data_IF_809683961597
#
_entry.id   IF_809683961597
#
_cell.length_a   1.000
_cell.length_b   1.000
_cell.length_c   1.000
_cell.angle_alpha   90.00
_cell.angle_beta   90.00
_cell.angle_gamma   90.00
#
_symmetry.space_group_name_H-M   'P 1'
#
loop_
_entity.id
_entity.type
_entity.pdbx_description
1 polymer ?
#
# COMPACT_ATOMS: atom_id res chain seq x y z
N UNK A 1 6.28 -50.57 7.44
CA UNK A 1 6.79 -49.22 6.50
C UNK A 1 7.29 -48.01 7.14
N UNK A 2 8.44 -47.66 7.06
CA UNK A 2 8.81 -46.15 7.58
C UNK A 2 7.82 -45.04 6.65
N UNK A 3 7.00 -44.19 7.32
CA UNK A 3 6.79 -42.76 7.21
C UNK A 3 7.93 -41.87 6.78
N UNK A 4 7.93 -41.77 5.19
CA UNK A 4 9.07 -40.73 5.28
C UNK A 4 8.81 -39.70 5.59
N UNK A 5 9.24 -38.90 6.61
CA UNK A 5 9.57 -37.50 7.26
C UNK A 5 10.01 -36.47 5.94
N UNK A 6 8.63 -36.30 5.07
CA UNK A 6 8.63 -35.14 3.82
C UNK A 6 8.93 -33.98 4.82
N UNK A 7 10.30 -33.68 5.33
CA UNK A 7 11.02 -32.31 5.97
C UNK A 7 11.37 -31.59 5.35
N UNK A 8 10.24 -30.59 4.99
CA UNK A 8 10.77 -29.05 4.39
C UNK A 8 11.72 -28.66 4.90
N UNK A 9 12.97 -28.50 3.80
CA UNK A 9 14.43 -28.29 4.29
C UNK A 9 14.53 -26.59 3.50
N UNK A 10 13.91 -26.21 2.63
CA UNK A 10 14.01 -24.49 2.49
C UNK A 10 12.79 -23.84 2.56
N UNK A 11 12.88 -22.48 1.98
CA UNK A 11 11.71 -21.79 2.03
C UNK A 11 12.05 -21.15 0.58
N UNK A 12 10.54 -20.65 0.07
CA UNK A 12 10.65 -19.40 -0.61
C UNK A 12 10.38 -17.92 -0.61
N UNK A 13 10.49 -17.01 -0.95
CA UNK A 13 10.40 -15.36 -0.69
C UNK A 13 10.36 -14.77 -1.84
N UNK A 14 9.04 -13.71 -1.71
CA UNK A 14 9.25 -12.79 -2.91
C UNK A 14 9.50 -11.30 -2.65
N UNK A 15 10.09 -10.49 -2.51
CA UNK A 15 9.93 -9.19 -1.98
C UNK A 15 10.13 -8.73 -0.29
N UNK A 16 10.92 -9.79 -0.05
CA UNK A 16 11.14 -10.37 1.75
C UNK A 16 10.12 -10.56 2.49
N UNK A 17 8.68 -11.47 1.76
CA UNK A 17 8.22 -12.44 2.40
C UNK A 17 8.24 -13.49 2.04
N UNK A 18 7.86 -14.53 3.00
CA UNK A 18 7.91 -15.58 3.12
C UNK A 18 6.33 -16.13 2.27
N UNK A 19 6.68 -16.93 1.21
CA UNK A 19 5.72 -17.77 0.22
C UNK A 19 5.19 -18.49 0.76
N UNK A 20 6.44 -19.49 1.04
CA UNK A 20 6.01 -21.50 1.43
C UNK A 20 6.92 -21.87 2.07
N UNK A 21 7.37 -22.72 2.91
CA UNK A 21 8.48 -23.70 2.73
C UNK A 21 8.24 -25.12 1.53
N UNK A 22 9.49 -25.14 0.93
CA UNK A 22 9.15 -26.71 -0.36
C UNK A 22 10.51 -27.14 0.26
N UNK A 23 10.59 -28.41 -0.61
CA UNK A 23 12.32 -29.32 -0.43
C UNK A 23 13.36 -28.23 -1.34
N UNK A 24 14.36 -28.43 -1.27
CA UNK A 24 15.27 -27.23 -1.45
C UNK A 24 15.54 -27.54 -3.30
N UNK A 25 15.21 -28.55 -3.76
CA UNK A 25 15.00 -28.68 -5.05
C UNK A 25 13.74 -27.91 -5.98
N UNK A 26 12.98 -27.86 -5.28
CA UNK A 26 11.78 -27.02 -5.13
C UNK A 26 12.32 -25.04 -4.76
N UNK A 27 13.09 -25.06 -4.17
CA UNK A 27 13.38 -23.52 -3.81
C UNK A 27 14.91 -23.51 -5.74
N UNK A 28 15.11 -24.28 -5.86
CA UNK A 28 16.49 -23.90 -6.47
C UNK A 28 15.69 -23.76 -8.01
N UNK A 29 14.60 -24.43 -8.15
CA UNK A 29 13.39 -24.67 -9.34
C UNK A 29 12.74 -23.19 -9.37
N UNK A 30 12.36 -22.84 -7.96
CA UNK A 30 11.77 -21.46 -8.13
C UNK A 30 12.64 -20.29 -8.23
N UNK A 31 13.99 -20.24 -8.12
CA UNK A 31 14.61 -19.31 -8.41
C UNK A 31 15.28 -19.21 -9.62
N UNK A 32 15.66 -20.56 -10.80
CA UNK A 32 15.94 -20.55 -11.93
C UNK A 32 14.54 -20.54 -12.64
N UNK A 33 13.59 -20.61 -12.76
CA UNK A 33 12.36 -20.12 -13.48
C UNK A 33 12.11 -18.64 -13.36
N UNK A 34 11.83 -18.04 -12.07
CA UNK A 34 11.53 -16.77 -11.54
C UNK A 34 12.99 -16.07 -12.46
N UNK A 35 13.72 -16.10 -12.14
CA UNK A 35 14.87 -15.56 -13.03
C UNK A 35 14.97 -15.49 -14.90
N UNK A 36 14.31 -17.09 -15.27
CA UNK A 36 13.91 -16.88 -16.74
C UNK A 36 13.24 -16.67 -17.44
N UNK A 37 12.19 -16.38 -16.51
CA UNK A 37 10.95 -15.37 -16.93
C UNK A 37 10.66 -14.06 -16.33
N UNK A 38 12.21 -13.77 -16.31
CA UNK A 38 12.27 -12.33 -15.82
C UNK A 38 11.55 -11.54 -14.31
N UNK A 39 11.44 -12.85 -13.59
CA UNK A 39 11.00 -12.34 -12.21
C UNK A 39 9.31 -12.51 -12.26
N UNK A 40 8.85 -12.67 -13.57
CA UNK A 40 6.93 -12.80 -13.54
C UNK A 40 6.41 -14.05 -13.52
N UNK A 41 6.06 -14.55 -12.09
CA UNK A 41 5.62 -15.60 -11.58
C UNK A 41 4.42 -16.32 -12.31
N UNK A 42 3.56 -15.31 -12.82
CA UNK A 42 2.29 -15.50 -13.89
C UNK A 42 2.91 -16.13 -14.96
N UNK A 43 4.13 -15.62 -15.86
CA UNK A 43 4.71 -16.51 -16.69
C UNK A 43 5.11 -17.17 -16.46
N UNK A 44 5.57 -17.60 -15.83
CA UNK A 44 6.00 -19.09 -15.19
C UNK A 44 4.90 -20.15 -14.90
N UNK A 45 4.05 -19.68 -14.57
CA UNK A 45 2.71 -20.57 -14.58
C UNK A 45 2.25 -21.15 -15.90
N UNK A 46 2.34 -19.87 -16.51
CA UNK A 46 1.90 -19.90 -18.44
C UNK A 46 2.86 -20.84 -18.88
N UNK A 47 3.98 -20.49 -18.98
CA UNK A 47 5.06 -21.00 -20.00
C UNK A 47 5.72 -22.77 -19.15
N UNK A 48 5.64 -22.84 -18.06
CA UNK A 48 5.89 -24.61 -17.50
C UNK A 48 4.73 -24.92 -16.79
N UNK A 49 4.45 -26.40 -17.08
CA UNK A 49 3.72 -27.24 -17.09
C UNK A 49 4.02 -28.40 -15.92
N UNK A 50 5.19 -28.33 -15.80
CA UNK A 50 5.42 -29.27 -14.65
C UNK A 50 6.34 -28.82 -13.23
N UNK A 51 5.41 -29.18 -12.24
CA UNK A 51 5.38 -28.30 -10.66
C UNK A 51 5.28 -29.44 -9.73
N UNK A 52 6.27 -29.59 -8.80
CA UNK A 52 5.40 -30.23 -7.27
C UNK A 52 4.27 -29.23 -7.21
N UNK A 53 3.16 -29.58 -6.26
CA UNK A 53 2.06 -29.38 -5.40
C UNK A 53 2.28 -27.69 -4.29
N UNK A 54 3.51 -28.14 -3.88
CA UNK A 54 4.16 -27.11 -3.21
C UNK A 54 4.89 -25.66 -4.16
N UNK A 55 5.59 -26.19 -4.57
CA UNK A 55 6.00 -25.35 -5.78
C UNK A 55 4.94 -24.69 -6.84
N UNK A 56 4.28 -24.95 -6.91
CA UNK A 56 3.07 -24.31 -7.81
C UNK A 56 1.82 -23.47 -6.95
N UNK A 57 1.92 -23.69 -5.56
CA UNK A 57 1.20 -23.04 -4.69
C UNK A 57 2.02 -21.64 -4.47
N UNK A 58 3.10 -22.13 -4.23
CA UNK A 58 4.42 -20.90 -3.90
C UNK A 58 4.18 -20.07 -4.96
N UNK A 59 4.46 -20.08 -6.32
CA UNK A 59 4.15 -19.38 -7.74
C UNK A 59 2.80 -18.64 -7.81
N UNK A 60 1.85 -19.60 -7.64
CA UNK A 60 0.70 -18.69 -7.21
C UNK A 60 0.33 -17.46 -6.56
N UNK A 61 1.03 -18.36 -5.53
CA UNK A 61 0.81 -16.98 -4.17
C UNK A 61 1.83 -15.51 -4.81
N UNK A 62 2.97 -16.03 -5.47
CA UNK A 62 3.54 -14.80 -5.98
C UNK A 62 3.30 -14.37 -7.34
N UNK A 63 2.42 -15.30 -8.05
CA UNK A 63 1.44 -14.22 -9.09
C UNK A 63 0.91 -13.49 -8.45
N UNK A 64 -0.34 -13.52 -7.14
CA UNK A 64 -1.22 -12.86 -6.77
C UNK A 64 -0.73 -11.54 -6.32
N UNK A 65 0.16 -11.56 -5.62
CA UNK A 65 0.97 -10.61 -4.79
C UNK A 65 1.80 -9.89 -6.11
N UNK A 66 2.17 -10.15 -7.00
CA UNK A 66 2.46 -9.24 -8.59
C UNK A 66 1.54 -8.55 -8.97
N UNK A 67 0.28 -9.32 -9.14
CA UNK A 67 -0.91 -9.16 -9.70
C UNK A 67 -1.70 -8.20 -8.79
N UNK A 68 -1.50 -8.08 -7.46
CA UNK A 68 -1.70 -7.43 -6.28
C UNK A 68 -1.14 -6.01 -6.37
N UNK A 69 0.39 -5.88 -7.11
CA UNK A 69 1.34 -4.98 -7.05
C UNK A 69 1.14 -4.35 -7.96
N UNK A 70 0.72 -4.64 -9.43
CA UNK A 70 0.79 -4.52 -10.77
C UNK A 70 -0.74 -3.98 -11.02
N UNK A 71 -1.68 -4.22 -9.56
CA UNK A 71 -3.07 -3.37 -9.83
C UNK A 71 -3.09 -1.94 -8.54
N UNK A 72 -2.02 -2.03 -7.70
CA UNK A 72 -1.47 -1.32 -6.77
C UNK A 72 -0.37 -0.42 -6.93
N UNK A 73 0.28 -0.78 -8.49
CA UNK A 73 1.61 0.14 -8.14
C UNK A 73 2.61 -0.50 -9.36
N UNK A 74 1.87 -0.75 -10.14
CA UNK A 74 2.32 -0.76 -12.53
C UNK A 74 2.43 0.70 -12.14
N UNK A 75 1.89 1.84 -12.04
CA UNK A 75 1.67 2.91 -13.00
C UNK A 75 2.94 4.49 -11.80
N UNK A 76 3.30 3.90 -10.92
CA UNK A 76 3.75 5.02 -9.46
C UNK A 76 4.93 4.11 -9.54
N UNK A 77 6.22 4.78 -9.92
CA UNK A 77 7.70 4.11 -9.23
C UNK A 77 7.87 5.27 -8.00
N UNK A 78 8.27 4.75 -6.63
CA UNK A 78 9.10 4.91 -5.44
C UNK A 78 9.34 6.25 -6.03
N UNK A 79 9.46 7.68 -5.28
CA UNK A 79 10.60 8.47 -5.77
C UNK A 79 11.86 8.49 -4.91
N UNK A 80 12.90 8.67 -6.14
CA UNK A 80 14.16 8.71 -5.78
C UNK A 80 14.50 9.84 -4.95
N UNK A 81 13.82 11.19 -5.05
CA UNK A 81 14.17 12.37 -4.49
C UNK A 81 12.94 13.03 -4.16
N UNK A 82 12.87 14.11 -2.98
CA UNK A 82 12.00 14.32 -2.53
C UNK A 82 12.53 16.25 -2.68
N UNK A 83 11.23 16.90 -1.87
CA UNK A 83 11.56 18.24 -1.16
C UNK A 83 13.03 18.68 -0.40
N UNK A 84 12.90 17.29 0.78
CA UNK A 84 13.52 16.73 1.66
C UNK A 84 14.87 16.52 1.80
N UNK A 85 15.08 16.31 0.58
CA UNK A 85 16.43 15.29 -0.12
C UNK A 85 16.38 14.08 -0.70
N UNK A 86 17.35 13.57 -0.61
CA UNK A 86 17.14 12.37 -1.07
C UNK A 86 16.40 10.90 -0.40
N UNK A 87 15.73 9.75 -0.68
CA UNK A 87 14.74 9.41 -0.28
C UNK A 87 15.74 8.06 0.27
N UNK A 88 15.81 7.95 1.73
CA UNK A 88 16.27 6.69 2.56
C UNK A 88 15.60 5.67 2.50
N UNK A 89 14.00 5.95 2.69
CA UNK A 89 12.79 4.81 2.87
C UNK A 89 12.01 5.30 2.30
N UNK A 90 10.93 4.37 1.41
CA UNK A 90 10.14 4.35 1.00
C UNK A 90 9.01 3.26 1.17
N UNK A 91 7.85 3.57 2.00
CA UNK A 91 6.45 2.74 2.16
C UNK A 91 5.43 3.20 1.45
N UNK A 92 4.94 2.26 0.50
CA UNK A 92 3.73 2.32 -0.29
C UNK A 92 2.30 2.92 -0.06
N UNK A 93 1.91 3.83 0.93
CA UNK A 93 0.42 3.66 1.59
C UNK A 93 -0.33 3.02 0.57
N UNK A 94 -0.52 3.71 -0.29
CA UNK A 94 -2.02 3.55 -1.57
C UNK A 94 -1.08 3.69 -2.73
N UNK A 95 -1.37 3.26 -4.15
CA UNK A 95 -1.11 3.18 -5.66
C UNK A 95 -0.79 4.81 -5.52
N UNK A 96 0.41 5.53 -5.57
CA UNK A 96 0.98 7.07 -6.24
C UNK A 96 1.18 7.74 -4.78
N UNK A 97 1.05 6.96 -4.04
CA UNK A 97 1.24 7.77 -2.50
C UNK A 97 1.94 7.16 -1.39
N UNK A 98 3.12 7.87 -1.40
CA UNK A 98 4.54 7.36 -0.80
C UNK A 98 4.67 7.96 0.29
N UNK A 99 5.01 7.50 1.63
CA UNK A 99 5.35 8.17 2.94
C UNK A 99 7.17 7.68 2.34
N UNK A 100 7.78 8.92 2.60
CA UNK A 100 9.31 9.00 2.57
C UNK A 100 9.79 9.67 3.90
N UNK A 101 10.69 8.83 3.62
CA UNK A 101 12.01 9.19 4.88
C UNK A 101 13.22 9.66 4.07
N UNK A 102 13.97 10.84 4.91
CA UNK A 102 15.02 11.55 4.18
C UNK A 102 15.77 11.42 5.53
N UNK A 103 17.29 11.86 5.50
CA UNK A 103 18.10 12.09 6.76
C UNK A 103 17.69 13.18 7.69
N UNK A 104 16.94 13.89 7.61
CA UNK A 104 16.74 14.57 8.46
C UNK A 104 15.20 14.87 8.66
N UNK A 105 14.41 14.22 7.88
CA UNK A 105 12.80 14.73 7.65
C UNK A 105 12.18 13.89 6.81
N UNK A 106 10.81 14.26 6.89
CA UNK A 106 9.92 12.95 5.87
C UNK A 106 8.81 13.82 5.31
N UNK A 107 7.83 12.71 4.88
CA UNK A 107 6.54 13.39 4.94
C UNK A 107 5.98 12.14 3.57
N UNK A 108 4.54 12.35 3.34
CA UNK A 108 4.11 11.71 2.09
C UNK A 108 3.99 12.64 1.00
N UNK A 109 4.37 12.22 -0.37
CA UNK A 109 4.40 12.52 -1.52
C UNK A 109 2.94 12.23 -2.67
N UNK A 110 2.33 12.29 -3.02
CA UNK A 110 0.81 12.17 -3.30
C UNK A 110 1.21 12.59 -5.12
N UNK A 111 1.65 11.33 -5.80
CA UNK A 111 1.52 11.34 -7.00
C UNK A 111 0.21 12.99 -8.15
N UNK A 112 0.41 13.39 -9.04
CA UNK A 112 -0.95 14.40 -9.26
C UNK A 112 -2.10 13.84 -9.88
N UNK A 113 -1.45 12.48 -10.31
CA UNK A 113 -2.34 11.54 -11.24
C UNK A 113 -3.47 11.06 -10.04
N UNK A 114 -2.84 10.40 -9.20
CA UNK A 114 -3.91 9.96 -7.97
C UNK A 114 -4.11 11.34 -6.94
N UNK A 115 -3.97 12.67 -7.25
CA UNK A 115 -4.72 13.54 -6.18
C UNK A 115 -5.54 13.84 -6.09
N UNK A 116 -6.58 13.24 -6.89
CA UNK A 116 -8.02 12.57 -7.39
C UNK A 116 -8.69 12.44 -6.02
N UNK A 117 -7.86 11.49 -5.30
CA UNK A 117 -8.10 11.12 -3.91
C UNK A 117 -8.17 11.92 -2.66
N UNK A 118 -7.92 12.91 -2.88
CA UNK A 118 -7.83 13.99 -1.64
C UNK A 118 -9.07 14.74 -1.96
N UNK A 119 -9.22 15.37 -0.98
CA UNK A 119 -10.54 16.47 -0.69
C UNK A 119 -9.82 17.91 -1.19
N UNK A 120 -10.47 18.59 -1.71
CA UNK A 120 -9.95 20.22 -2.00
C UNK A 120 -9.36 20.48 -0.72
N UNK A 121 -9.89 20.67 0.23
CA UNK A 121 -9.50 21.42 1.08
C UNK A 121 -7.43 20.68 1.84
N UNK A 122 -7.58 18.94 1.51
CA UNK A 122 -6.75 18.69 1.89
C UNK A 122 -5.45 18.85 0.94
N UNK A 123 -6.24 19.09 -0.35
CA UNK A 123 -4.93 19.19 -1.59
C UNK A 123 -4.69 20.85 -1.41
N UNK A 124 -5.43 21.75 -0.60
CA UNK A 124 -4.60 23.16 -0.92
C UNK A 124 -3.78 23.17 0.65
N UNK A 125 -3.46 22.16 1.72
CA UNK A 125 -2.59 21.82 2.68
C UNK A 125 -1.07 21.86 2.27
N UNK A 126 -1.18 20.96 1.25
CA UNK A 126 0.38 20.69 0.64
C UNK A 126 0.71 21.67 -0.93
N UNK A 127 2.24 21.21 -0.96
CA UNK A 127 2.68 21.95 -1.76
C UNK A 127 3.21 21.28 -2.76
N UNK A 128 3.29 21.57 -4.09
CA UNK A 128 3.75 21.18 -5.66
C UNK A 128 5.21 21.08 -5.49
N UNK A 129 5.92 19.70 -6.31
CA UNK A 129 7.06 19.59 -6.63
C UNK A 129 6.88 18.21 -6.95
N UNK A 130 7.76 18.25 -8.34
CA UNK A 130 8.13 17.39 -8.95
C UNK A 130 7.14 16.68 -9.83
N UNK A 131 5.70 17.07 -10.07
CA UNK A 131 4.88 16.04 -10.54
C UNK A 131 4.09 14.97 -9.26
N UNK A 132 4.14 15.70 -7.98
CA UNK A 132 4.19 15.26 -6.63
C UNK A 132 3.03 16.41 -5.86
N UNK A 133 1.92 15.97 -4.97
CA UNK A 133 1.84 17.46 -3.84
C UNK A 133 2.53 16.85 -2.81
N UNK A 134 3.20 17.73 -2.05
CA UNK A 134 4.34 16.84 -0.94
C UNK A 134 3.42 17.44 0.75
N UNK A 135 3.56 16.87 1.14
CA UNK A 135 2.83 16.78 2.85
C UNK A 135 3.91 16.57 3.70
N UNK A 136 4.75 17.76 4.41
CA UNK A 136 5.47 17.34 5.44
C UNK A 136 5.35 16.49 6.88
N UNK A 137 6.20 15.90 7.22
CA UNK A 137 5.66 15.00 8.67
C UNK A 137 5.52 15.76 9.87
N UNK A 138 5.61 17.01 10.19
CA UNK A 138 5.90 17.76 11.16
C UNK A 138 4.61 18.37 10.97
N UNK A 139 3.85 18.64 9.71
CA UNK A 139 2.69 19.89 9.55
C UNK A 139 1.79 19.23 9.05
N UNK A 140 1.99 18.43 7.47
CA UNK A 140 0.85 18.35 7.04
C UNK A 140 0.25 16.47 6.23
N UNK A 141 1.30 16.14 6.79
CA UNK A 141 1.58 14.48 6.52
C UNK A 141 -0.49 14.19 7.29
N UNK A 142 -0.50 14.38 8.82
CA UNK A 142 -1.59 14.17 9.02
C UNK A 142 -2.79 14.05 8.11
N UNK A 143 -3.20 15.39 7.91
CA UNK A 143 -4.12 15.49 6.61
C UNK A 143 -4.51 14.45 5.77
N UNK A 144 -2.87 13.57 5.33
CA UNK A 144 -3.14 13.21 4.02
C UNK A 144 -3.66 11.66 4.87
N UNK A 145 -2.72 11.22 5.50
CA UNK A 145 -2.99 9.68 6.71
C UNK A 145 -4.35 9.63 7.11
N UNK A 146 -5.18 11.06 7.26
CA UNK A 146 -6.72 11.07 7.92
C UNK A 146 -7.76 10.65 6.78
N UNK A 147 -7.28 11.38 5.12
CA UNK A 147 -8.07 11.12 3.95
C UNK A 147 -8.24 9.75 3.83
N UNK A 148 -6.95 9.21 3.61
CA UNK A 148 -6.63 7.54 3.42
C UNK A 148 -7.36 6.50 4.51
N UNK A 149 -7.34 6.80 5.45
CA UNK A 149 -8.34 6.36 6.47
C UNK A 149 -9.41 6.26 6.36
N UNK A 150 -10.36 7.72 6.05
CA UNK A 150 -11.39 7.62 5.86
C UNK A 150 -11.87 6.98 4.63
N UNK A 151 -11.29 7.51 3.35
CA UNK A 151 -11.86 6.68 2.51
C UNK A 151 -11.44 5.09 2.10
N UNK A 152 -10.60 4.69 2.95
CA UNK A 152 -10.24 2.93 3.36
C UNK A 152 -9.20 2.69 2.22
N UNK A 153 -8.56 3.65 2.04
CA UNK A 153 -7.33 3.34 1.16
C UNK A 153 -6.24 2.48 1.70
N UNK A 154 -6.04 3.51 2.75
CA UNK A 154 -4.99 2.79 3.30
C UNK A 154 -5.57 2.31 5.09
N UNK A 155 -4.97 1.26 5.77
CA UNK A 155 -5.01 0.62 6.80
C UNK A 155 -4.16 1.28 7.92
N UNK A 156 -3.82 1.22 9.03
CA UNK A 156 -2.82 1.50 9.73
C UNK A 156 -2.12 -0.15 10.02
N UNK A 157 -1.49 -0.11 9.62
CA UNK A 157 -0.23 -1.27 9.88
C UNK A 157 -0.35 -2.04 10.96
N UNK A 158 -0.58 -3.41 11.26
CA UNK A 158 -0.66 -4.08 12.57
C UNK A 158 0.13 -4.03 13.67
N UNK A 159 1.53 -3.55 13.55
CA UNK A 159 3.09 -3.53 14.33
C UNK A 159 1.91 -2.05 15.46
N UNK A 160 1.16 -1.29 15.06
CA UNK A 160 0.44 -0.21 15.96
C UNK A 160 -0.22 -0.90 16.70
N UNK A 161 0.08 -1.29 18.21
CA UNK A 161 -1.26 -2.06 19.19
C UNK A 161 -2.40 -0.77 19.21
N UNK A 162 -2.60 0.47 19.23
CA UNK A 162 -3.43 1.23 19.61
C UNK A 162 -3.36 2.13 18.19
N UNK A 163 -4.64 1.49 17.54
CA UNK A 163 -4.85 2.08 16.08
C UNK A 163 -6.13 3.41 16.67
N UNK A 164 -6.96 3.39 17.49
CA UNK A 164 -7.78 4.79 18.18
C UNK A 164 -6.67 5.09 18.60
N UNK A 165 -5.44 5.07 19.58
CA UNK A 165 -4.89 6.12 19.97
C UNK A 165 -4.10 7.21 18.89
N UNK A 166 -3.51 6.45 17.52
CA UNK A 166 -2.88 6.70 16.59
C UNK A 166 -4.05 7.68 15.68
N UNK A 167 -5.52 7.24 15.57
CA UNK A 167 -5.95 8.67 14.73
C UNK A 167 -6.43 9.57 15.82
N UNK A 168 -5.79 9.73 17.13
CA UNK A 168 -6.34 10.83 17.79
C UNK A 168 -5.32 11.46 17.58
N UNK A 169 -4.22 11.19 17.74
CA UNK A 169 -3.28 11.82 17.91
C UNK A 169 -2.93 12.74 15.83
N UNK A 170 -2.91 11.96 15.55
CA UNK A 170 -3.58 12.49 13.80
C UNK A 170 -4.76 13.71 14.08
N UNK A 171 -6.20 13.35 14.50
CA UNK A 171 -7.03 14.59 14.90
C UNK A 171 -6.00 15.49 15.34
N UNK A 172 -5.53 15.29 16.47
CA UNK A 172 -5.39 16.20 17.32
C UNK A 172 -3.82 17.23 16.89
N UNK A 173 -2.99 16.55 15.40
CA UNK A 173 -2.23 17.70 15.07
C UNK A 173 -3.04 18.32 13.92
N UNK A 174 -4.25 17.62 13.45
CA UNK A 174 -5.05 18.77 12.84
C UNK A 174 -5.72 19.81 13.08
N UNK A 175 -6.34 19.82 14.18
CA UNK A 175 -6.84 20.54 14.77
C UNK A 175 -5.93 22.05 15.34
N UNK A 176 -4.78 21.27 15.64
CA UNK A 176 -3.92 22.49 16.19
C UNK A 176 -3.03 23.01 14.94
N UNK A 177 -2.79 22.37 13.64
CA UNK A 177 -2.00 22.96 12.46
C UNK A 177 -2.70 23.28 11.59
N UNK A 178 -4.02 22.20 11.20
CA UNK A 178 -4.91 22.77 10.15
C UNK A 178 -6.24 22.91 10.47
N UNK A 179 -6.71 23.95 11.16
CA UNK A 179 -7.96 23.74 11.93
C UNK A 179 -9.21 24.24 10.77
N UNK A 180 -8.72 24.74 9.81
CA UNK A 180 -9.63 25.01 8.29
C UNK A 180 -9.75 23.71 7.77
N UNK A 181 -9.10 22.62 7.50
CA UNK A 181 -9.31 20.93 6.73
C UNK A 181 -9.86 21.23 7.40
N UNK A 182 -9.64 20.63 9.34
CA UNK A 182 -10.42 19.71 10.10
C UNK A 182 -11.97 20.33 9.87
N UNK A 183 -12.12 21.69 10.01
CA UNK A 183 -13.57 21.91 9.78
C UNK A 183 -14.51 21.56 8.28
N UNK A 184 -13.29 21.57 7.43
CA UNK A 184 -13.91 21.31 6.22
C UNK A 184 -14.06 19.59 5.68
N UNK A 185 -13.36 18.91 6.14
CA UNK A 185 -13.82 17.48 6.80
C UNK A 185 -14.77 17.05 7.74
N UNK A 186 -15.34 17.81 8.83
CA UNK A 186 -16.54 17.52 9.51
C UNK A 186 -17.70 18.13 8.49
N UNK A 187 -17.58 19.05 7.94
CA UNK A 187 -18.85 19.49 7.02
C UNK A 187 -19.03 18.37 6.02
N UNK A 188 -17.97 17.88 5.09
CA UNK A 188 -17.72 17.02 4.37
C UNK A 188 -18.17 15.87 4.50
N UNK A 189 -18.20 15.18 5.66
CA UNK A 189 -18.77 13.77 6.90
C UNK A 189 -20.23 14.18 6.88
N UNK A 190 -20.64 15.42 7.75
CA UNK A 190 -21.99 15.83 7.73
C UNK A 190 -22.77 15.45 6.40
N UNK A 191 -22.45 16.25 5.73
CA UNK A 191 -23.16 16.26 3.98
C UNK A 191 -22.89 14.58 3.28
N UNK A 192 -22.00 14.13 3.34
CA UNK A 192 -22.12 12.33 2.85
C UNK A 192 -23.07 12.15 3.85
N UNK A 193 -23.12 11.71 5.38
CA UNK A 193 -24.13 11.17 6.20
C UNK A 193 -25.59 11.67 5.69
N UNK A 194 -25.89 12.94 5.85
CA UNK A 194 -27.16 13.24 4.88
C UNK A 194 -27.46 12.98 3.52
N UNK A 195 -26.58 12.94 2.26
CA UNK A 195 -26.83 12.58 1.17
C UNK A 195 -27.15 10.71 1.54
N UNK A 196 -26.42 10.52 2.10
CA UNK A 196 -26.87 8.83 2.42
C UNK A 196 -27.83 8.17 3.51
N UNK A 197 -28.89 9.10 3.82
CA UNK A 197 -30.27 9.37 4.80
C UNK A 197 -31.38 9.67 3.88
N UNK A 198 -31.07 10.83 3.27
CA UNK A 198 -31.87 10.98 1.75
C UNK A 198 -32.00 10.17 0.54
N UNK A 199 -30.83 9.29 0.41
CA UNK A 199 -30.83 8.30 -0.44
C UNK A 199 -31.99 7.13 -1.11
N UNK A 200 -32.87 6.86 -1.33
CA UNK A 200 -34.12 6.38 -1.54
C UNK A 200 -33.45 4.98 -2.02
N UNK A 201 -33.77 3.80 -0.74
CA UNK A 201 -33.51 2.64 -0.45
C UNK A 201 -33.30 2.12 -2.13
N UNK A 202 -32.40 1.92 -2.90
CA UNK A 202 -32.29 1.06 -3.80
C UNK A 202 -33.36 -0.52 -3.61
N UNK A 203 -34.62 -0.38 -4.29
CA UNK A 203 -34.97 -1.27 -3.98
C UNK A 203 -34.36 -3.15 -4.77
N UNK A 204 -34.48 -3.63 -3.77
CA UNK A 204 -33.85 -5.37 -4.21
C UNK A 204 -34.79 -5.32 -5.40
N UNK A 205 -34.48 -5.53 -6.54
CA UNK A 205 -34.85 -6.29 -7.42
C UNK A 205 -33.76 -6.23 -8.88
N UNK A 206 -33.18 -7.00 -8.88
CA UNK A 206 -33.69 -8.29 -10.44
C UNK A 206 -32.40 -9.04 -9.72
#
# INVERSE_FOLDING_TARGET
>A
MPRKRTGYDAACYYDGKLLGRCTKADSDAYTLLMNACGGDAARVLREYAYFSPELKAILEKAALMQADRNRTGGMFHAPKSSPWGEVQSCEVLCPGVFLVSTASHGGTMVANEVAAVLSPAAKKCGFKDKGYICYEEDAQESVVLRELLDKKLWKIPDRIKDKGQFEEKLNQSIRQYHPEYWRARQSGREAAEAARSTAPAKEAAR
#
